data_IF_848186137626
#
_entry.id   IF_848186137626
#
_cell.length_a   1.000
_cell.length_b   1.000
_cell.length_c   1.000
_cell.angle_alpha   90.00
_cell.angle_beta   90.00
_cell.angle_gamma   90.00
#
_symmetry.space_group_name_H-M   'P 1'
#
loop_
_entity.id
_entity.type
_entity.pdbx_description
1 polymer ?
#
# COMPACT_ATOMS: atom_id res chain seq x y z
N UNK A 1 -17.42 6.06 -7.45
CA UNK A 1 -17.88 6.61 -8.93
C UNK A 1 -19.55 7.60 -9.33
N UNK A 2 -20.27 7.39 -7.85
CA UNK A 2 -21.04 8.21 -8.45
C UNK A 2 -21.32 9.71 -7.93
N UNK A 3 -20.00 9.91 -7.40
CA UNK A 3 -19.87 11.61 -6.83
C UNK A 3 -19.07 12.32 -7.89
N UNK A 4 -18.47 12.25 -9.16
CA UNK A 4 -18.08 12.92 -10.00
C UNK A 4 -19.31 13.39 -10.69
N UNK A 5 -18.80 14.71 -10.54
CA UNK A 5 -20.25 15.85 -11.51
C UNK A 5 -20.28 15.37 -13.15
N UNK A 6 -18.79 15.36 -13.66
CA UNK A 6 -18.87 14.99 -15.35
C UNK A 6 -18.05 13.67 -15.49
N UNK A 7 -16.88 13.21 -15.06
CA UNK A 7 -16.14 12.48 -15.10
C UNK A 7 -15.55 11.48 -13.49
N UNK A 8 -15.17 10.22 -13.31
CA UNK A 8 -15.02 10.06 -12.19
C UNK A 8 -13.61 9.12 -12.58
N UNK A 9 -12.48 8.82 -12.59
CA UNK A 9 -11.27 7.95 -12.91
C UNK A 9 -11.02 7.36 -11.64
N UNK A 10 -10.80 5.69 -12.16
CA UNK A 10 -10.20 4.82 -11.12
C UNK A 10 -8.72 4.24 -11.99
N UNK A 11 -7.56 4.40 -11.27
CA UNK A 11 -6.11 4.10 -11.06
C UNK A 11 -6.55 3.18 -10.47
N UNK A 12 -5.89 1.73 -11.31
CA UNK A 12 -5.32 0.47 -10.44
C UNK A 12 -4.69 -0.48 -11.20
N UNK A 13 -4.56 -1.70 -10.90
CA UNK A 13 -3.82 -2.99 -11.63
C UNK A 13 -5.36 -3.03 -12.36
N UNK A 14 -4.75 -3.94 -13.84
CA UNK A 14 -5.37 -4.87 -14.83
C UNK A 14 -5.96 -5.96 -14.11
N UNK A 15 -5.69 -6.30 -12.67
CA UNK A 15 -6.33 -7.41 -11.88
C UNK A 15 -7.96 -6.82 -11.56
N UNK A 16 -8.01 -5.75 -11.68
CA UNK A 16 -9.40 -4.97 -11.22
C UNK A 16 -10.21 -5.29 -12.33
N UNK A 17 -9.65 -5.16 -13.77
CA UNK A 17 -10.38 -5.29 -14.78
C UNK A 17 -11.49 -5.68 -14.70
N UNK A 18 -11.84 -7.38 -14.58
CA UNK A 18 -13.09 -8.08 -14.66
C UNK A 18 -14.05 -8.15 -13.73
N UNK A 19 -13.15 -7.09 -12.26
CA UNK A 19 -14.71 -7.45 -11.14
C UNK A 19 -15.30 -5.75 -11.56
N UNK A 20 -14.26 -4.67 -12.08
CA UNK A 20 -14.84 -3.30 -12.42
C UNK A 20 -15.64 -3.54 -13.32
N UNK A 21 -15.77 -3.96 -14.63
CA UNK A 21 -16.78 -4.30 -15.75
C UNK A 21 -17.83 -4.69 -15.15
N UNK A 22 -17.87 -5.34 -13.88
CA UNK A 22 -18.98 -5.78 -13.45
C UNK A 22 -20.03 -5.31 -12.63
N UNK A 23 -19.15 -4.15 -11.61
CA UNK A 23 -19.92 -3.51 -11.11
C UNK A 23 -19.77 -2.02 -11.94
N UNK A 24 -19.49 -1.29 -12.68
CA UNK A 24 -19.96 -0.25 -13.12
C UNK A 24 -19.90 -0.80 -14.74
N UNK A 25 -21.26 -0.57 -15.23
CA UNK A 25 -21.34 -0.59 -16.40
C UNK A 25 -21.27 0.32 -17.41
N UNK A 26 -20.32 0.33 -18.67
CA UNK A 26 -19.90 1.60 -19.58
C UNK A 26 -18.85 2.01 -19.25
N UNK A 27 -17.78 0.83 -18.26
CA UNK A 27 -16.69 2.04 -17.94
C UNK A 27 -15.63 1.48 -19.12
N UNK A 28 -15.00 2.77 -19.18
CA UNK A 28 -14.12 2.39 -20.14
C UNK A 28 -12.31 2.18 -19.77
N UNK A 29 -12.08 1.46 -20.10
CA UNK A 29 -10.37 0.91 -19.90
C UNK A 29 -8.98 1.61 -20.76
N UNK A 30 -8.36 2.08 -20.29
CA UNK A 30 -7.47 2.57 -20.83
C UNK A 30 -5.84 2.01 -20.17
N UNK A 31 -5.35 1.32 -20.68
CA UNK A 31 -4.03 0.14 -20.71
C UNK A 31 -2.65 0.76 -20.79
N UNK A 32 -1.80 1.06 -19.91
CA UNK A 32 -0.60 1.40 -20.20
C UNK A 32 0.18 0.63 -19.21
N UNK A 33 1.19 -0.30 -20.63
CA UNK A 33 1.72 -1.38 -19.96
C UNK A 33 3.35 -0.68 -19.81
N UNK A 34 3.68 -1.52 -18.70
CA UNK A 34 5.34 -0.85 -18.33
C UNK A 34 6.07 -1.26 -19.59
N UNK A 35 7.08 -0.37 -20.28
CA UNK A 35 7.68 -0.53 -20.81
C UNK A 35 8.88 -0.80 -20.32
N UNK A 36 9.41 -1.17 -19.68
CA UNK A 36 10.66 -1.41 -19.20
C UNK A 36 10.80 -3.08 -18.57
N UNK A 37 11.81 -3.81 -18.71
CA UNK A 37 11.90 -4.71 -17.78
C UNK A 37 11.88 -4.59 -16.16
N UNK A 38 11.62 -5.62 -15.25
CA UNK A 38 11.86 -5.96 -13.95
C UNK A 38 12.58 -7.39 -13.59
N UNK A 39 13.59 -7.73 -13.48
CA UNK A 39 14.39 -8.73 -13.11
C UNK A 39 14.41 -9.21 -11.86
N UNK A 40 14.91 -10.46 -11.40
CA UNK A 40 15.32 -10.68 -10.18
C UNK A 40 16.44 -11.17 -10.37
N UNK A 41 17.36 -10.34 -9.37
CA UNK A 41 18.78 -10.56 -9.41
C UNK A 41 19.51 -11.25 -7.98
N UNK A 42 18.51 -12.26 -7.82
CA UNK A 42 19.47 -12.74 -6.59
C UNK A 42 19.20 -12.34 -5.01
N UNK A 43 20.28 -12.96 -4.06
CA UNK A 43 20.04 -12.48 -2.95
C UNK A 43 21.76 -11.68 -2.98
N UNK A 44 21.94 -10.58 -1.90
CA UNK A 44 23.05 -9.60 -2.01
C UNK A 44 23.36 -9.50 -0.51
N UNK A 45 24.43 -9.01 -0.09
CA UNK A 45 24.59 -8.46 1.23
C UNK A 45 24.48 -7.07 1.29
N UNK A 46 24.02 -6.20 2.06
CA UNK A 46 23.84 -5.03 2.08
C UNK A 46 25.08 -4.11 1.65
N UNK A 47 25.98 -4.51 2.08
CA UNK A 47 27.12 -4.14 1.71
C UNK A 47 27.80 -3.77 0.06
N UNK A 48 26.91 -4.95 -0.54
CA UNK A 48 27.16 -5.04 -2.13
C UNK A 48 25.91 -4.71 -2.69
N UNK A 49 25.17 -4.00 -2.60
CA UNK A 49 24.07 -3.43 -3.19
C UNK A 49 24.75 -2.37 -4.04
N UNK A 50 24.07 -1.99 -5.31
CA UNK A 50 24.33 -1.14 -6.23
C UNK A 50 24.17 0.35 -5.53
N UNK A 51 24.53 0.85 -5.88
CA UNK A 51 24.09 2.56 -5.59
C UNK A 51 22.62 3.00 -6.25
N UNK A 52 22.30 3.38 -6.25
CA UNK A 52 20.72 4.09 -6.19
C UNK A 52 19.75 2.89 -5.65
N UNK A 53 19.79 1.98 -4.78
CA UNK A 53 19.13 1.10 -4.51
C UNK A 53 17.90 1.66 -3.46
N UNK A 54 16.84 1.11 -3.40
CA UNK A 54 16.42 0.97 -2.00
C UNK A 54 16.19 0.07 -1.51
N UNK A 55 16.44 -0.40 0.01
CA UNK A 55 15.94 -1.75 0.90
C UNK A 55 14.73 -1.37 1.82
N UNK A 56 14.24 -2.35 1.74
CA UNK A 56 12.78 -2.67 1.93
C UNK A 56 12.77 -3.52 3.08
N UNK A 57 11.96 -2.78 4.48
CA UNK A 57 11.66 -3.63 5.44
C UNK A 57 10.48 -2.91 6.19
N UNK A 58 9.59 -4.00 7.18
CA UNK A 58 8.26 -3.34 7.22
C UNK A 58 8.12 -3.28 8.81
N UNK A 59 9.31 -2.95 9.40
CA UNK A 59 9.25 -2.09 10.61
C UNK A 59 9.82 -1.27 10.62
N UNK A 60 9.91 -0.33 11.62
CA UNK A 60 10.08 0.98 11.97
C UNK A 60 11.94 1.38 12.38
N UNK A 61 11.69 -0.27 13.42
CA UNK A 61 13.28 -0.42 14.00
C UNK A 61 14.11 -0.98 13.05
N UNK A 62 13.80 -1.80 11.79
CA UNK A 62 14.36 -2.42 11.04
C UNK A 62 14.81 -1.50 10.18
N UNK A 63 13.90 -0.61 9.71
CA UNK A 63 14.55 0.66 8.47
C UNK A 63 15.10 1.41 9.08
N UNK A 64 15.55 1.77 10.57
CA UNK A 64 16.73 2.52 11.13
C UNK A 64 17.38 2.00 11.65
N UNK A 65 17.47 0.70 12.24
CA UNK A 65 18.65 -0.43 11.89
C UNK A 65 19.39 -0.53 10.67
N UNK A 66 18.84 -1.01 9.65
CA UNK A 66 19.56 -1.09 8.10
C UNK A 66 20.24 0.43 8.04
N UNK A 67 19.28 1.47 7.92
CA UNK A 67 19.79 2.81 7.83
C UNK A 67 21.15 3.29 8.18
N UNK A 68 21.01 2.94 9.45
CA UNK A 68 22.42 2.63 10.41
C UNK A 68 23.85 2.36 10.41
N UNK A 69 23.05 1.05 9.53
CA UNK A 69 24.18 0.10 9.12
C UNK A 69 24.74 0.49 7.66
N UNK A 70 23.78 1.16 6.68
CA UNK A 70 24.27 1.98 5.36
C UNK A 70 25.52 2.52 5.81
N UNK A 71 24.72 3.76 7.16
CA UNK A 71 25.22 5.22 7.60
C UNK A 71 26.98 4.54 7.93
N UNK A 72 27.34 3.67 8.11
CA UNK A 72 28.77 3.32 8.96
C UNK A 72 29.24 2.60 7.78
N UNK A 73 28.89 2.34 6.96
CA UNK A 73 29.30 1.00 5.72
C UNK A 73 29.71 1.55 4.36
N UNK A 74 28.40 2.64 3.86
CA UNK A 74 28.38 3.41 3.12
C UNK A 74 28.17 4.79 2.82
N UNK A 75 28.42 5.63 3.79
CA UNK A 75 27.95 6.97 3.75
C UNK A 75 27.07 7.29 4.43
N UNK A 76 25.50 6.46 3.95
CA UNK A 76 24.45 7.13 4.59
C UNK A 76 23.27 6.79 3.81
N UNK A 77 21.92 6.71 4.32
CA UNK A 77 20.85 6.46 3.65
C UNK A 77 20.10 7.61 3.55
N UNK A 78 19.45 7.68 3.08
CA UNK A 78 18.06 8.58 2.98
C UNK A 78 16.52 7.21 4.07
N UNK A 79 15.52 7.82 4.46
CA UNK A 79 15.12 7.56 5.17
C UNK A 79 13.35 7.44 5.10
N UNK A 80 12.74 6.61 4.68
CA UNK A 80 10.89 6.62 4.21
C UNK A 80 10.01 5.67 5.53
N UNK A 81 9.51 6.40 5.88
CA UNK A 81 8.46 5.48 6.55
C UNK A 81 7.19 6.44 6.75
N UNK A 82 6.02 5.31 6.55
CA UNK A 82 4.78 5.68 6.27
C UNK A 82 3.84 6.82 7.19
N UNK A 83 4.58 6.76 9.02
CA UNK A 83 4.92 7.49 9.88
C UNK A 83 5.13 9.04 9.41
N UNK A 84 6.23 9.47 8.98
CA UNK A 84 6.94 10.66 8.72
C UNK A 84 5.77 11.81 7.90
N UNK A 85 6.00 12.84 7.83
CA UNK A 85 5.24 14.00 7.37
C UNK A 85 5.48 13.75 6.18
N UNK A 86 4.82 13.89 4.83
CA UNK A 86 4.68 14.38 3.76
C UNK A 86 5.92 15.71 3.50
N UNK A 87 6.63 16.74 4.30
CA UNK A 87 7.42 16.96 4.18
C UNK A 87 8.69 16.45 4.42
N UNK A 88 8.69 15.77 5.70
CA UNK A 88 10.30 15.18 5.90
C UNK A 88 10.58 14.04 5.03
N UNK A 89 9.03 13.11 4.77
CA UNK A 89 9.30 12.44 3.21
C UNK A 89 9.76 12.90 2.02
N UNK A 90 9.13 13.80 1.34
CA UNK A 90 9.78 14.78 0.29
C UNK A 90 11.33 14.99 0.54
N UNK A 91 11.76 15.68 1.61
CA UNK A 91 12.95 15.95 1.56
C UNK A 91 13.97 14.96 1.39
N UNK A 92 13.76 13.78 2.10
CA UNK A 92 14.52 11.69 1.75
C UNK A 92 14.66 12.02 0.96
N UNK A 93 13.74 11.89 0.08
CA UNK A 93 13.34 10.94 -1.13
C UNK A 93 14.18 12.63 -1.73
N UNK A 94 14.23 13.54 -1.57
CA UNK A 94 14.85 14.82 -2.23
C UNK A 94 16.77 14.59 -1.95
N UNK A 95 16.91 14.36 -1.40
CA UNK A 95 18.57 13.46 -0.94
C UNK A 95 18.75 12.48 -1.74
N UNK A 96 17.88 11.57 -1.72
CA UNK A 96 18.41 10.45 -2.84
C UNK A 96 18.30 11.13 -4.27
N UNK A 97 17.47 11.93 -4.47
CA UNK A 97 17.57 12.02 -5.83
C UNK A 97 18.53 12.82 -6.64
N UNK A 98 19.04 13.68 -5.62
CA UNK A 98 19.80 14.69 -5.65
C UNK A 98 21.61 14.03 -5.73
N UNK A 99 21.32 12.59 -5.49
CA UNK A 99 22.66 11.76 -5.19
C UNK A 99 23.35 12.04 -4.23
N UNK A 100 22.76 13.11 -2.91
CA UNK A 100 23.64 13.08 -1.37
C UNK A 100 23.99 11.77 -1.01
N UNK A 101 22.59 10.71 -1.05
CA UNK A 101 23.07 9.48 -0.33
C UNK A 101 22.88 8.42 -1.70
N UNK A 102 23.79 7.24 -1.40
CA UNK A 102 23.01 6.22 -2.83
C UNK A 102 21.61 5.10 -2.40
N UNK A 103 21.64 5.55 -0.74
CA UNK A 103 21.00 4.28 -0.63
C UNK A 103 19.34 5.60 -0.01
N UNK A 104 18.68 4.60 -0.49
CA UNK A 104 17.04 4.91 0.40
C UNK A 104 16.77 3.54 1.36
N UNK A 105 16.29 3.89 2.19
CA UNK A 105 15.82 2.44 3.03
C UNK A 105 14.22 2.80 3.98
N UNK A 106 13.15 2.29 3.69
CA UNK A 106 12.20 2.08 3.02
C UNK A 106 11.04 1.28 3.88
N UNK A 107 9.73 1.64 4.52
CA UNK A 107 8.63 0.50 4.81
C UNK A 107 7.90 -0.03 3.13
N UNK A 108 7.24 -0.42 3.20
CA UNK A 108 5.90 -0.77 1.87
C UNK A 108 5.66 0.59 1.80
N UNK A 109 5.72 1.72 2.10
CA UNK A 109 5.51 3.06 1.71
C UNK A 109 5.90 3.93 1.18
N UNK A 110 7.20 2.82 0.06
CA UNK A 110 7.62 3.20 -1.19
C UNK A 110 6.89 3.01 -2.21
N UNK A 111 5.95 1.99 -2.21
CA UNK A 111 5.30 1.39 -3.03
C UNK A 111 4.28 2.37 -3.39
N UNK A 112 3.61 3.52 -2.59
CA UNK A 112 2.59 4.41 -3.38
C UNK A 112 2.58 5.80 -2.75
N UNK A 113 2.49 6.87 -3.68
CA UNK A 113 2.45 8.12 -3.35
C UNK A 113 3.58 9.08 -3.03
N UNK A 114 4.85 8.12 -3.69
CA UNK A 114 5.96 8.67 -4.45
C UNK A 114 6.46 8.71 -5.44
N UNK A 115 6.87 10.15 -5.75
CA UNK A 115 8.01 9.66 -7.49
C UNK A 115 9.32 9.75 -7.17
N UNK A 116 9.74 8.40 -7.18
CA UNK A 116 11.13 7.63 -6.68
C UNK A 116 11.45 6.80 -8.00
N UNK A 117 13.11 7.28 -8.06
CA UNK A 117 13.34 6.71 -9.45
C UNK A 117 14.42 6.38 -8.80
N UNK A 118 15.02 4.95 -8.68
CA UNK A 118 15.39 3.82 -8.17
C UNK A 118 15.81 2.81 -8.96
N UNK A 119 17.01 2.16 -9.05
CA UNK A 119 17.70 1.12 -10.28
C UNK A 119 17.54 -0.54 -9.54
N UNK A 120 17.50 -0.18 -8.42
CA UNK A 120 17.33 -1.86 -7.45
C UNK A 120 16.84 -1.35 -6.74
N UNK A 121 15.79 -2.48 -6.16
CA UNK A 121 14.99 -2.48 -4.89
C UNK A 121 15.57 -4.03 -4.23
N UNK A 122 15.77 -4.34 -2.59
CA UNK A 122 16.67 -5.15 -1.98
C UNK A 122 15.38 -5.66 -0.65
N UNK A 123 14.82 -6.15 -0.94
CA UNK A 123 13.70 -6.71 0.20
C UNK A 123 14.70 -7.07 1.44
N UNK A 124 14.46 -6.63 2.47
CA UNK A 124 15.84 -6.94 3.69
C UNK A 124 14.74 -7.99 4.67
N UNK A 125 13.26 -7.97 4.14
CA UNK A 125 12.00 -9.10 5.04
C UNK A 125 11.22 -9.47 3.71
N UNK A 126 10.85 -10.69 4.11
CA UNK A 126 10.00 -11.24 2.80
C UNK A 126 8.39 -11.69 3.65
N UNK A 127 8.36 -11.07 4.35
CA UNK A 127 7.43 -11.27 6.16
C UNK A 127 6.57 -9.95 6.10
N UNK A 128 5.10 -9.87 6.39
CA UNK A 128 5.01 -8.61 7.31
C UNK A 128 3.63 -8.74 7.73
N UNK A 129 3.87 -7.97 8.73
CA UNK A 129 2.59 -8.27 10.06
C UNK A 129 1.16 -7.52 8.72
N UNK A 130 0.29 -8.26 8.88
CA UNK A 130 -0.89 -7.71 7.90
C UNK A 130 -1.83 -6.80 8.90
N UNK A 131 -1.83 -6.41 10.11
CA UNK A 131 -2.89 -6.11 11.43
C UNK A 131 -3.64 -7.17 12.18
N UNK A 132 -3.30 -8.56 11.70
CA UNK A 132 -3.94 -9.81 12.25
C UNK A 132 -2.68 -10.79 12.57
N UNK A 133 -1.36 -11.13 11.52
CA UNK A 133 -0.63 -12.41 11.58
C UNK A 133 0.70 -11.38 10.73
N UNK A 134 1.68 -12.34 10.89
CA UNK A 134 2.79 -11.92 10.39
C UNK A 134 2.78 -13.13 9.14
N UNK A 135 2.57 -12.55 7.94
CA UNK A 135 2.55 -13.73 6.75
C UNK A 135 3.45 -13.45 5.80
N UNK A 136 3.84 -14.09 4.82
CA UNK A 136 4.73 -13.80 3.80
C UNK A 136 4.03 -12.84 2.46
N UNK A 137 5.01 -12.16 2.13
CA UNK A 137 4.45 -11.56 0.90
C UNK A 137 4.09 -11.80 -0.48
N UNK A 138 2.89 -11.32 -1.45
CA UNK A 138 1.93 -12.18 -2.08
C UNK A 138 2.82 -11.13 -3.22
N UNK A 139 3.19 -12.01 -4.42
CA UNK A 139 3.34 -11.82 -5.87
C UNK A 139 2.65 -9.89 -5.99
N UNK A 140 1.44 -9.82 -5.73
CA UNK A 140 1.04 -8.08 -6.01
C UNK A 140 1.86 -7.09 -5.04
N UNK A 141 2.25 -7.62 -3.91
CA UNK A 141 2.77 -6.64 -2.47
C UNK A 141 4.41 -6.56 -2.95
N UNK A 142 4.75 -7.68 -3.77
CA UNK A 142 6.33 -7.39 -4.21
C UNK A 142 6.20 -6.56 -5.46
N UNK A 143 5.63 -6.85 -6.04
CA UNK A 143 5.32 -5.95 -7.76
C UNK A 143 5.04 -4.66 -7.58
N UNK A 144 4.21 -4.43 -6.38
CA UNK A 144 4.24 -3.46 -6.31
C UNK A 144 4.99 -2.38 -5.40
N UNK A 145 6.09 -2.87 -4.77
CA UNK A 145 7.67 -2.37 -4.32
C UNK A 145 8.53 -2.07 -5.46
N UNK A 146 9.08 -3.52 -5.93
CA UNK A 146 9.63 -3.92 -7.01
C UNK A 146 9.61 -2.80 -7.92
N UNK A 147 8.42 -2.96 -8.53
CA UNK A 147 8.09 -1.89 -9.29
C UNK A 147 8.70 -0.14 -9.39
N UNK A 148 8.90 -0.17 -8.45
CA UNK A 148 9.68 1.34 -8.36
C UNK A 148 11.10 1.37 -8.96
N UNK A 149 11.60 -0.09 -9.52
CA UNK A 149 13.24 -0.06 -9.80
C UNK A 149 12.74 0.14 -11.19
N UNK A 150 13.70 1.17 -11.95
CA UNK A 150 13.44 1.37 -13.25
C UNK A 150 11.91 2.26 -13.76
N UNK A 151 12.59 3.07 -14.50
CA UNK A 151 11.37 3.61 -14.99
C UNK A 151 11.62 3.81 -16.76
N UNK A 152 10.13 4.21 -17.46
CA UNK A 152 9.88 4.16 -18.54
C UNK A 152 10.92 3.60 -19.33
N UNK A 153 11.77 3.60 -20.14
CA UNK A 153 12.88 2.81 -20.35
C UNK A 153 13.73 2.19 -20.18
N UNK A 154 14.19 2.65 -19.00
CA UNK A 154 15.05 2.25 -18.16
C UNK A 154 14.82 0.79 -17.65
N UNK A 155 15.75 -0.20 -17.55
CA UNK A 155 15.14 -1.64 -17.04
C UNK A 155 15.41 -1.54 -15.25
N UNK A 156 15.04 -2.31 -14.52
CA UNK A 156 14.94 -2.52 -13.30
C UNK A 156 15.20 -3.59 -12.58
N UNK A 157 15.87 -3.68 -11.35
CA UNK A 157 16.49 -4.79 -10.78
C UNK A 157 15.68 -5.30 -9.21
N UNK A 158 15.64 -6.33 -9.07
CA UNK A 158 14.97 -6.60 -7.91
C UNK A 158 15.88 -7.88 -6.76
N UNK A 159 15.81 -7.90 -5.90
CA UNK A 159 16.03 -8.89 -5.03
C UNK A 159 15.94 -8.98 -3.66
N UNK A 160 16.85 -9.63 -2.78
CA UNK A 160 16.40 -9.76 -1.38
C UNK A 160 18.29 -9.62 -0.62
N UNK A 161 17.94 -9.04 0.75
CA UNK A 161 19.29 -9.16 1.49
C UNK A 161 19.59 -10.71 2.04
N UNK A 162 20.97 -10.95 1.87
CA UNK A 162 21.32 -12.09 2.32
C UNK A 162 21.11 -13.07 3.43
N UNK A 163 20.37 -12.02 4.13
CA UNK A 163 19.85 -12.68 5.73
C UNK A 163 18.31 -12.92 5.45
N UNK A 164 18.10 -13.02 4.40
CA UNK A 164 16.75 -13.19 4.81
C UNK A 164 16.30 -14.44 3.44
N UNK A 165 17.01 -14.96 2.73
CA UNK A 165 16.88 -15.82 1.74
C UNK A 165 16.19 -15.35 0.57
N UNK A 166 15.94 -16.00 -0.80
CA UNK A 166 15.04 -15.84 -1.59
C UNK A 166 13.68 -15.90 -1.65
N UNK A 167 13.11 -14.93 -2.60
CA UNK A 167 11.81 -15.05 -2.84
C UNK A 167 11.42 -16.25 -3.18
N UNK A 168 10.22 -16.68 -3.33
CA UNK A 168 9.42 -17.98 -3.70
C UNK A 168 9.49 -17.77 -5.86
N UNK A 169 9.92 -19.42 -5.83
CA UNK A 169 10.04 -18.88 -7.69
C UNK A 169 8.78 -18.49 -8.00
N UNK A 170 7.50 -18.77 -7.82
CA UNK A 170 6.58 -18.34 -8.25
C UNK A 170 6.01 -17.34 -8.03
N UNK A 171 6.50 -16.44 -7.19
CA UNK A 171 6.23 -15.05 -6.92
C UNK A 171 7.50 -14.27 -7.80
N UNK A 172 8.84 -14.58 -8.12
CA UNK A 172 9.50 -14.25 -8.97
C UNK A 172 9.07 -13.71 -10.37
N UNK A 173 8.69 -15.00 -10.59
CA UNK A 173 8.31 -15.41 -11.99
C UNK A 173 6.23 -14.29 -12.28
N UNK A 174 5.71 -14.61 -10.92
CA UNK A 174 4.85 -13.66 -11.10
C UNK A 174 4.98 -12.06 -11.77
N UNK A 175 5.94 -11.64 -10.63
CA UNK A 175 6.86 -10.43 -10.65
C UNK A 175 7.21 -10.04 -12.44
N UNK A 176 8.44 -10.75 -12.54
CA UNK A 176 8.75 -10.93 -13.47
C UNK A 176 7.86 -10.60 -15.13
N UNK A 177 6.95 -11.11 -15.05
CA UNK A 177 6.02 -11.35 -16.15
C UNK A 177 4.36 -10.64 -16.15
N UNK A 178 4.81 -10.01 -15.19
CA UNK A 178 3.37 -9.27 -14.49
C UNK A 178 2.01 -9.63 -14.44
N UNK A 179 2.28 -11.07 -14.21
CA UNK A 179 0.98 -12.06 -14.40
C UNK A 179 0.31 -12.51 -12.87
N UNK A 180 -1.02 -11.70 -12.74
CA UNK A 180 -1.13 -11.96 -11.24
C UNK A 180 -2.55 -12.35 -11.23
N UNK A 181 -3.36 -12.99 -10.47
CA UNK A 181 -4.80 -13.49 -10.47
C UNK A 181 -5.31 -12.46 -10.59
N UNK A 182 -6.82 -11.93 -11.31
CA UNK A 182 -7.82 -11.26 -11.04
C UNK A 182 -8.41 -11.18 -9.26
N UNK A 183 -8.95 -10.17 -9.59
CA UNK A 183 -9.38 -9.96 -7.85
C UNK A 183 -11.15 -10.19 -8.11
N UNK A 184 -11.78 -11.13 -7.69
CA UNK A 184 -12.90 -11.67 -7.46
C UNK A 184 -14.08 -10.50 -6.75
N UNK A 185 -13.26 -10.19 -5.72
CA UNK A 185 -14.03 -9.65 -4.77
C UNK A 185 -13.44 -8.14 -3.89
N UNK A 186 -14.28 -7.42 -3.38
CA UNK A 186 -13.95 -6.35 -2.94
C UNK A 186 -14.28 -5.66 -1.81
N UNK A 187 -14.10 -5.14 -0.95
CA UNK A 187 -14.52 -4.90 0.49
C UNK A 187 -15.15 -3.40 -0.32
N UNK A 188 -16.60 -3.03 0.40
CA UNK A 188 -17.49 -2.36 0.33
C UNK A 188 -18.04 -1.85 1.75
N UNK A 189 -18.29 -0.81 1.67
CA UNK A 189 -19.18 -0.12 3.22
C UNK A 189 -20.15 0.98 2.28
N UNK A 190 -21.35 1.16 2.81
CA UNK A 190 -22.28 2.28 2.74
C UNK A 190 -22.14 3.05 2.95
N UNK A 191 -21.96 4.51 1.86
CA UNK A 191 -21.80 5.62 1.98
C UNK A 191 -23.03 6.36 2.43
N UNK A 192 -23.55 5.81 1.95
CA UNK A 192 -25.64 6.81 2.29
C UNK A 192 -25.47 6.46 3.45
N UNK A 193 -25.22 6.96 4.62
CA UNK A 193 -25.47 6.98 5.76
C UNK A 193 -26.79 7.58 6.49
N UNK A 194 -27.46 7.15 7.66
CA UNK A 194 -28.46 7.97 7.98
C UNK A 194 -28.05 8.32 9.65
N UNK A 195 -28.17 9.66 9.62
CA UNK A 195 -27.57 10.09 10.67
C UNK A 195 -28.73 10.82 11.73
N UNK A 196 -30.04 10.43 11.30
CA UNK A 196 -30.88 10.63 12.53
C UNK A 196 -31.22 10.26 13.93
N UNK A 197 -30.74 9.05 14.23
CA UNK A 197 -30.56 9.00 15.10
C UNK A 197 -29.07 7.83 15.19
N UNK A 198 -28.57 7.46 16.69
CA UNK A 198 -27.83 6.56 16.67
C UNK A 198 -28.11 5.19 16.33
N UNK A 199 -29.44 4.97 15.59
CA UNK A 199 -30.14 3.56 15.79
C UNK A 199 -29.98 3.34 14.23
N UNK A 200 -30.50 4.67 13.85
CA UNK A 200 -30.33 4.29 11.96
C UNK A 200 -28.99 4.82 11.53
N UNK A 201 -28.03 5.35 12.26
CA UNK A 201 -26.74 5.04 11.68
C UNK A 201 -26.11 3.99 11.72
N UNK A 202 -25.93 2.99 12.56
CA UNK A 202 -26.08 1.61 12.84
C UNK A 202 -26.73 0.74 11.77
N UNK A 203 -27.84 1.00 11.51
CA UNK A 203 -28.59 0.42 10.48
C UNK A 203 -27.61 0.42 8.79
N UNK A 204 -27.41 1.78 8.64
CA UNK A 204 -27.06 2.28 7.64
C UNK A 204 -25.71 1.63 7.43
N UNK A 205 -24.80 1.30 8.64
CA UNK A 205 -23.69 1.18 8.51
C UNK A 205 -23.21 -0.26 8.42
N UNK A 206 -24.52 -1.10 8.67
CA UNK A 206 -24.95 -2.46 8.96
C UNK A 206 -25.72 -3.07 7.56
N UNK A 207 -25.86 -2.64 6.73
CA UNK A 207 -26.35 -2.51 5.49
C UNK A 207 -25.60 -3.54 4.38
N UNK A 208 -26.24 -4.81 3.98
CA UNK A 208 -25.41 -6.00 3.17
C UNK A 208 -25.40 -5.25 1.93
N UNK A 209 -24.00 -5.74 1.41
CA UNK A 209 -23.49 -5.64 -0.05
C UNK A 209 -24.80 -5.95 -0.92
N UNK A 210 -24.53 -4.81 -2.31
CA UNK A 210 -25.52 -4.92 -2.77
C UNK A 210 -25.33 -5.86 -3.86
N UNK A 211 -24.10 -6.66 -4.20
CA UNK A 211 -23.69 -7.63 -5.15
C UNK A 211 -22.66 -8.37 -4.21
N UNK A 212 -22.79 -9.84 -4.96
CA UNK A 212 -21.89 -10.67 -4.68
C UNK A 212 -20.12 -10.82 -4.99
N UNK A 213 -20.31 -9.68 -5.34
CA UNK A 213 -18.68 -9.19 -5.85
C UNK A 213 -18.17 -8.02 -4.90
N UNK A 214 -19.23 -7.69 -3.60
CA UNK A 214 -18.53 -6.80 -2.54
C UNK A 214 -18.86 -7.31 -1.38
N UNK A 215 -18.18 -6.82 -0.65
CA UNK A 215 -17.39 -7.63 0.95
C UNK A 215 -17.87 -6.87 1.43
N UNK A 216 -18.61 -7.53 2.91
CA UNK A 216 -19.01 -6.51 3.80
C UNK A 216 -17.50 -6.58 4.70
N UNK A 217 -16.47 -5.98 4.92
CA UNK A 217 -15.55 -5.98 5.92
C UNK A 217 -16.23 -6.26 7.14
N UNK A 218 -15.00 -7.08 7.98
CA UNK A 218 -15.43 -7.13 9.32
C UNK A 218 -14.80 -6.06 10.09
N UNK A 219 -15.51 -6.02 10.98
CA UNK A 219 -15.92 -4.85 12.30
C UNK A 219 -14.95 -3.78 12.01
N UNK A 220 -14.71 -2.62 11.34
CA UNK A 220 -13.94 -1.79 11.11
C UNK A 220 -13.62 -0.64 12.46
N UNK A 221 -12.58 0.03 12.72
CA UNK A 221 -12.15 0.49 14.08
C UNK A 221 -12.78 1.48 14.31
N UNK A 222 -13.43 2.38 13.08
CA UNK A 222 -14.86 3.17 13.25
C UNK A 222 -16.18 2.73 13.92
N UNK A 223 -16.11 1.88 13.19
CA UNK A 223 -18.03 0.81 13.91
C UNK A 223 -17.66 0.14 15.40
N UNK A 224 -15.98 0.40 15.89
CA UNK A 224 -15.62 -0.30 17.19
C UNK A 224 -15.81 0.72 18.08
N UNK A 225 -15.00 2.41 17.72
CA UNK A 225 -15.17 2.92 18.59
C UNK A 225 -16.95 3.65 18.75
N UNK A 226 -17.14 3.70 17.21
CA UNK A 226 -18.75 4.52 17.91
C UNK A 226 -19.66 3.25 18.74
N UNK A 227 -19.68 1.98 18.29
CA UNK A 227 -20.27 1.22 19.55
C UNK A 227 -19.32 1.63 21.43
N UNK A 228 -18.28 1.75 21.13
CA UNK A 228 -17.88 1.74 22.52
C UNK A 228 -18.20 3.19 23.15
N UNK A 229 -18.46 4.12 22.00
CA UNK A 229 -18.92 5.69 23.01
C UNK A 229 -20.75 5.58 22.99
N UNK A 230 -21.34 4.55 22.17
CA UNK A 230 -22.58 4.23 22.61
C UNK A 230 -22.66 3.53 23.77
N UNK A 231 -21.86 3.18 24.34
CA UNK A 231 -22.03 2.29 25.47
C UNK A 231 -21.81 3.77 26.87
N UNK A 232 -21.34 4.97 26.62
CA UNK A 232 -21.10 5.64 27.57
C UNK A 232 -23.12 6.53 27.41
N UNK A 233 -23.25 6.48 28.63
CA UNK A 233 -24.12 7.46 28.97
C UNK A 233 -24.61 9.13 28.53
N UNK A 234 -23.20 9.58 28.83
CA UNK A 234 -23.43 10.96 28.51
C UNK A 234 -23.21 11.43 27.06
N UNK A 235 -22.73 10.46 26.37
CA UNK A 235 -22.49 10.62 24.87
C UNK A 235 -23.61 10.15 24.46
N UNK A 236 -24.37 8.86 24.60
CA UNK A 236 -25.62 8.74 24.40
C UNK A 236 -26.89 10.34 24.47
N UNK A 237 -26.67 10.69 25.93
CA UNK A 237 -27.74 11.72 26.20
C UNK A 237 -27.47 12.63 25.16
N UNK A 238 -26.38 13.34 24.45
CA UNK A 238 -26.20 14.24 23.91
C UNK A 238 -26.17 14.08 22.60
N UNK A 239 -26.03 12.83 22.16
CA UNK A 239 -26.06 12.04 20.71
C UNK A 239 -27.87 12.22 19.94
N UNK A 240 -28.59 13.30 20.43
CA UNK A 240 -29.63 13.45 19.87
C UNK A 240 -29.74 14.57 18.69
N UNK A 241 -30.45 14.07 17.90
CA UNK A 241 -30.84 15.04 16.60
C UNK A 241 -29.43 14.77 15.62
N UNK A 242 -29.59 14.78 14.13
CA UNK A 242 -28.68 14.96 13.16
C UNK A 242 -26.93 15.50 13.25
N UNK A 243 -27.30 17.22 13.58
CA UNK A 243 -25.81 17.31 14.17
C UNK A 243 -24.87 16.26 14.91
N UNK A 244 -25.67 16.54 16.23
CA UNK A 244 -24.77 15.77 17.32
C UNK A 244 -24.62 14.41 17.12
N UNK A 245 -25.33 13.29 16.00
CA UNK A 245 -25.33 12.15 15.61
C UNK A 245 -23.83 12.59 14.56
N UNK A 246 -23.68 13.24 13.81
CA UNK A 246 -22.93 13.69 12.83
C UNK A 246 -21.39 14.07 13.41
N UNK A 247 -20.91 14.67 14.56
CA UNK A 247 -19.99 14.62 15.10
C UNK A 247 -19.38 13.69 15.67
N UNK A 248 -20.07 12.37 15.83
CA UNK A 248 -19.60 10.75 16.58
C UNK A 248 -18.62 10.28 15.40
#
# INVERSE_FOLDING_TARGET
>A
HTRGISETMFLGSSTMTSLLRKLVPGIEFISRPRFSKLSYVGQKKITRLPSRSAVVAFSAADVYMIAESLRRLRGGAAVVLGALSPRTRNAQVGMFQAGEVDYLVATDAIGMGLNLDVDHVSFAEIRKFDGQKTRALVATEVAQIAGRAGRYMQDGTFGTTSDVGSLDPEIIEAVEQHTFPSIPQIYWRNSRLDFKTLKHLFQSLEVVAPSSHLIKPRESEDLKSLRALTNDSDVVARADGYEAVSLL
#
